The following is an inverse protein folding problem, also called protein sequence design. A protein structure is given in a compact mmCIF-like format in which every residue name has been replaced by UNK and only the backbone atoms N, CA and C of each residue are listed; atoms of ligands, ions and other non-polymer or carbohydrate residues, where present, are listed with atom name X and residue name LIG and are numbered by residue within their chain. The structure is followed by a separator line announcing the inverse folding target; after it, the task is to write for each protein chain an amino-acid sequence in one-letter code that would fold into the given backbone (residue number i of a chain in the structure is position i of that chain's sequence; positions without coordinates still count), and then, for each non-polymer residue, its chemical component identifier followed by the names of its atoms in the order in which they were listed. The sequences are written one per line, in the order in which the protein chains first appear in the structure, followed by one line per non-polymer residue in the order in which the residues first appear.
data_IF_680827581956
#
_entry.id   IF_680827581956
#
_cell.length_a   1.000
_cell.length_b   1.000
_cell.length_c   1.000
_cell.angle_alpha   90.00
_cell.angle_beta   90.00
_cell.angle_gamma   90.00
#
_symmetry.space_group_name_H-M   'P 1'
#
loop_
_entity.id
_entity.type
_entity.pdbx_description
1 polymer ?
#
# COMPACT_ATOMS: atom_id res chain seq x y z
N UNK A 1 -10.65 7.01 -10.88
CA UNK A 1 -9.27 6.75 -10.81
C UNK A 1 -9.34 5.44 -9.83
N UNK A 2 -10.09 5.51 -8.61
CA UNK A 2 -10.16 4.41 -7.30
C UNK A 2 -11.08 3.35 -7.77
N UNK A 3 -12.06 3.71 -8.61
CA UNK A 3 -12.82 2.27 -9.46
C UNK A 3 -11.92 1.64 -10.10
N UNK A 4 -11.04 1.67 -11.06
CA UNK A 4 -10.16 1.52 -11.47
C UNK A 4 -9.25 0.41 -10.42
N UNK A 5 -8.62 0.64 -9.76
CA UNK A 5 -8.16 -0.10 -8.44
C UNK A 5 -9.31 -1.53 -7.65
N UNK A 6 -10.11 -0.69 -7.84
CA UNK A 6 -11.24 -1.72 -7.39
C UNK A 6 -11.39 -2.98 -7.96
N UNK A 7 -11.87 -2.54 -9.03
CA UNK A 7 -11.76 -3.67 -10.30
C UNK A 7 -10.86 -4.49 -10.67
N UNK A 8 -9.26 -4.00 -10.89
CA UNK A 8 -8.59 -4.49 -10.95
C UNK A 8 -8.47 -5.94 -9.36
N UNK A 9 -8.89 -5.06 -8.50
CA UNK A 9 -8.47 -5.76 -7.13
C UNK A 9 -9.42 -7.10 -7.18
N UNK A 10 -10.16 -6.94 -7.94
CA UNK A 10 -11.93 -7.71 -8.28
C UNK A 10 -12.63 -7.52 -6.84
N UNK A 11 -13.15 -6.88 -6.23
CA UNK A 11 -14.05 -5.67 -5.50
C UNK A 11 -15.60 -6.14 -6.62
N UNK A 12 -15.49 -5.75 -7.51
CA UNK A 12 -16.27 -6.20 -8.10
C UNK A 12 -15.92 -6.64 -9.98
N UNK A 13 -16.82 -7.15 -10.72
CA UNK A 13 -16.58 -7.62 -11.65
C UNK A 13 -16.65 -6.80 -12.84
N UNK A 14 -16.20 -6.63 -13.61
CA UNK A 14 -16.20 -5.81 -14.92
C UNK A 14 -17.91 -6.10 -15.86
N UNK A 15 -18.53 -5.20 -15.96
CA UNK A 15 -19.99 -5.51 -16.45
C UNK A 15 -20.20 -5.91 -17.95
N UNK A 16 -18.86 -5.35 -18.71
CA UNK A 16 -18.00 -5.79 -20.46
C UNK A 16 -17.00 -5.70 -20.53
N UNK A 17 -16.15 -5.98 -21.16
CA UNK A 17 -14.53 -6.24 -21.07
C UNK A 17 -14.77 -7.46 -20.48
N UNK A 18 -13.14 -7.29 -20.19
CA UNK A 18 -11.70 -8.34 -19.41
C UNK A 18 -11.25 -7.40 -18.70
N UNK A 19 -10.50 -7.74 -17.30
CA UNK A 19 -9.39 -7.72 -16.83
C UNK A 19 -9.03 -9.13 -17.05
N UNK A 20 -7.69 -9.04 -17.51
CA UNK A 20 -7.06 -9.64 -17.60
C UNK A 20 -5.15 -9.69 -16.46
N UNK A 21 -4.71 -11.07 -16.03
CA UNK A 21 -3.41 -10.95 -15.03
C UNK A 21 -2.68 -12.05 -15.80
N UNK A 22 -1.52 -11.50 -16.67
CA UNK A 22 -0.92 -12.42 -17.96
C UNK A 22 -1.85 -13.12 -18.41
N UNK A 23 -2.13 -13.87 -18.69
CA UNK A 23 -3.01 -14.73 -19.90
C UNK A 23 -4.13 -14.70 -19.14
N UNK A 24 -4.44 -14.84 -17.66
CA UNK A 24 -5.76 -15.96 -17.41
C UNK A 24 -6.78 -13.69 -16.87
N UNK A 25 -8.37 -14.47 -18.00
CA UNK A 25 -9.09 -12.95 -17.26
C UNK A 25 -9.29 -13.27 -15.50
N UNK A 26 -9.73 -12.13 -14.48
CA UNK A 26 -9.21 -12.29 -12.81
C UNK A 26 -10.31 -12.81 -12.67
N UNK A 27 -11.89 -13.19 -13.57
CA UNK A 27 -13.00 -13.50 -13.16
C UNK A 27 -12.58 -15.11 -12.78
N UNK A 28 -11.95 -15.51 -13.39
CA UNK A 28 -11.64 -17.27 -13.82
C UNK A 28 -10.83 -17.52 -12.94
N UNK A 29 -9.96 -16.47 -12.12
CA UNK A 29 -8.53 -16.82 -11.10
C UNK A 29 -9.45 -17.24 -10.00
N UNK A 30 -8.55 -18.15 -8.86
CA UNK A 30 -9.38 -17.78 -7.47
C UNK A 30 -9.08 -16.77 -6.96
N UNK A 31 -9.65 -16.07 -5.64
CA UNK A 31 -9.42 -14.98 -5.30
C UNK A 31 -8.22 -15.32 -4.19
N UNK A 32 -7.80 -16.23 -3.54
CA UNK A 32 -7.07 -16.28 -2.78
C UNK A 32 -5.58 -15.83 -3.50
N UNK A 33 -5.41 -16.58 -5.07
CA UNK A 33 -4.65 -16.78 -5.79
C UNK A 33 -4.22 -14.97 -6.23
N UNK A 34 -5.27 -14.53 -6.50
CA UNK A 34 -5.47 -12.61 -6.98
C UNK A 34 -4.67 -12.10 -5.57
N UNK A 35 -5.35 -12.19 -4.51
CA UNK A 35 -4.97 -11.12 -3.54
C UNK A 35 -2.75 -11.81 -3.21
N UNK A 36 -2.93 -13.10 -3.55
CA UNK A 36 -1.02 -13.53 -3.16
C UNK A 36 -0.66 -12.61 -4.45
N UNK A 37 -0.77 -11.94 -5.44
CA UNK A 37 -0.49 -10.85 -6.76
C UNK A 37 -0.34 -9.90 -6.35
N UNK A 38 -1.42 -9.39 -5.41
CA UNK A 38 -1.26 -7.93 -5.18
C UNK A 38 -1.56 -7.55 -4.12
N UNK A 39 -1.09 -6.12 -3.69
CA UNK A 39 -1.03 -5.46 -2.46
C UNK A 39 -1.67 -3.95 -3.00
N UNK A 40 -2.70 -3.85 -2.17
CA UNK A 40 -3.08 -2.18 -2.56
C UNK A 40 -2.84 -1.40 -1.18
N UNK A 41 -2.32 -0.24 -1.02
CA UNK A 41 -2.31 0.88 0.06
C UNK A 41 -3.57 1.89 -0.18
N UNK A 42 -4.24 2.17 0.61
CA UNK A 42 -5.56 2.79 0.27
C UNK A 42 -5.04 4.31 0.68
N UNK A 43 -6.35 5.52 0.41
CA UNK A 43 -5.59 6.49 0.64
C UNK A 43 -5.33 6.66 2.23
N UNK A 44 -6.39 6.10 3.37
CA UNK A 44 -6.28 6.16 4.46
C UNK A 44 -6.32 4.85 4.73
N UNK A 45 -5.07 4.92 5.97
CA UNK A 45 -4.58 3.05 6.15
C UNK A 45 -6.06 3.04 7.32
N UNK A 46 -6.46 2.05 7.58
CA UNK A 46 -7.21 1.29 8.81
C UNK A 46 -6.36 0.69 9.80
N UNK A 47 -6.27 1.17 11.43
CA UNK A 47 -5.59 0.60 12.37
C UNK A 47 -6.22 -0.37 13.23
N UNK A 48 -6.24 -1.06 13.72
CA UNK A 48 -7.22 -2.19 14.61
C UNK A 48 -6.21 -1.90 16.01
N UNK A 49 -7.55 -1.93 16.60
CA UNK A 49 -7.16 -1.80 18.45
C UNK A 49 -6.36 -2.89 18.49
N UNK A 50 -4.83 -3.60 18.39
CA UNK A 50 -3.62 -3.70 18.41
C UNK A 50 -2.59 -3.47 18.56
N UNK A 51 -1.84 -3.86 19.05
CA UNK A 51 0.07 -3.56 18.76
C UNK A 51 0.16 -3.20 17.11
N UNK A 52 1.42 -2.06 17.16
CA UNK A 52 1.75 -1.76 15.78
C UNK A 52 1.89 -2.80 15.29
N UNK A 53 2.92 -3.79 15.70
CA UNK A 53 3.55 -5.03 15.13
C UNK A 53 2.35 -5.96 14.79
N UNK A 54 1.46 -6.26 15.30
CA UNK A 54 0.16 -7.04 15.08
C UNK A 54 -0.43 -6.55 13.82
N UNK A 55 -0.63 -4.76 13.94
CA UNK A 55 -0.91 -4.09 12.86
C UNK A 55 -0.53 -4.14 11.65
N UNK A 56 0.92 -4.85 11.65
CA UNK A 56 1.45 -4.78 10.17
C UNK A 56 1.57 -6.05 10.13
N UNK A 57 1.70 -7.19 11.22
CA UNK A 57 1.53 -9.05 10.95
C UNK A 57 0.15 -8.95 9.89
N UNK A 58 -0.78 -8.06 9.67
CA UNK A 58 -2.34 -8.41 9.11
C UNK A 58 -2.36 -9.06 7.82
N UNK A 59 -0.58 -8.30 7.12
CA UNK A 59 -0.15 -8.84 5.49
C UNK A 59 0.02 -9.79 5.50
N UNK A 60 0.82 -10.87 6.70
CA UNK A 60 1.33 -12.22 6.42
C UNK A 60 1.61 -12.22 8.31
N UNK A 61 0.37 -13.47 8.46
CA UNK A 61 0.33 -13.60 9.89
C UNK A 61 1.09 -14.47 10.63
N UNK A 62 1.75 -15.49 9.92
CA UNK A 62 2.78 -16.03 10.38
C UNK A 62 4.48 -15.28 9.97
N UNK A 63 3.94 -14.06 9.84
CA UNK A 63 5.65 -13.29 9.62
C UNK A 63 6.40 -13.44 10.95
N UNK A 64 7.58 -13.29 10.77
CA UNK A 64 8.37 -13.28 12.16
C UNK A 64 8.70 -12.09 12.23
N UNK A 65 9.41 -11.81 13.79
CA UNK A 65 9.45 -10.38 14.07
C UNK A 65 10.34 -9.62 13.01
N UNK A 66 11.61 -10.18 12.19
CA UNK A 66 12.86 -10.03 11.65
C UNK A 66 12.30 -9.33 10.30
N UNK A 67 11.38 -10.11 9.95
CA UNK A 67 10.24 -10.18 8.96
C UNK A 67 9.60 -8.81 8.24
N UNK A 68 8.45 -8.64 9.46
CA UNK A 68 8.41 -7.27 10.01
C UNK A 68 9.05 -6.14 10.54
N UNK A 69 10.31 -6.31 10.69
CA UNK A 69 11.21 -5.44 11.46
C UNK A 69 11.71 -4.77 10.13
N UNK A 70 12.34 -5.98 8.93
CA UNK A 70 12.57 -5.95 7.79
C UNK A 70 11.72 -4.73 7.13
N UNK A 71 10.40 -5.08 7.09
CA UNK A 71 9.14 -4.29 6.27
C UNK A 71 9.43 -2.54 6.29
N UNK A 72 9.33 -2.53 7.90
CA UNK A 72 9.32 -1.27 8.11
C UNK A 72 10.31 -0.27 8.31
N UNK A 73 11.68 -1.36 8.00
CA UNK A 73 12.70 -0.46 7.60
C UNK A 73 12.73 0.09 6.02
N UNK A 74 12.21 -0.88 5.44
CA UNK A 74 11.57 -0.63 3.95
C UNK A 74 11.05 0.63 4.11
N UNK A 75 9.96 0.70 4.57
CA UNK A 75 8.87 1.60 4.94
C UNK A 75 9.07 3.12 5.71
N UNK A 76 11.00 3.52 6.12
CA UNK A 76 11.11 4.03 7.34
C UNK A 76 10.52 4.38 8.47
N UNK A 77 9.68 3.59 8.90
CA UNK A 77 9.24 3.38 9.84
C UNK A 77 9.61 2.76 11.00
N UNK A 78 11.00 1.85 10.94
CA UNK A 78 11.60 1.45 12.19
C UNK A 78 12.05 1.93 13.22
N UNK A 79 13.11 2.98 12.79
CA UNK A 79 13.67 4.35 13.75
C UNK A 79 11.75 4.80 14.74
N UNK A 80 11.34 5.22 13.99
CA UNK A 80 9.98 5.93 14.50
C UNK A 80 9.61 4.85 15.88
N UNK A 81 9.47 3.48 15.41
CA UNK A 81 8.66 2.98 16.15
C UNK A 81 9.52 2.33 17.05
N UNK A 82 10.65 1.95 17.13
CA UNK A 82 11.86 1.90 18.23
C UNK A 82 12.14 3.02 19.07
N UNK A 83 11.73 3.89 18.72
CA UNK A 83 11.80 5.12 19.66
C UNK A 83 10.70 5.56 20.70
N UNK A 84 9.26 4.80 20.23
CA UNK A 84 8.20 4.72 21.36
C UNK A 84 8.91 3.67 22.57
N UNK A 85 8.19 3.62 24.04
CA UNK A 85 8.57 3.52 25.37
C UNK A 85 8.38 1.93 24.89
N UNK A 86 7.59 1.13 24.21
CA UNK A 86 7.22 -0.29 23.85
C UNK A 86 7.48 -0.57 22.67
N UNK A 87 7.91 0.25 21.37
CA UNK A 87 8.45 -0.32 20.46
C UNK A 87 7.43 -1.03 19.26
N UNK A 88 7.46 -1.93 18.94
CA UNK A 88 6.45 -2.98 18.30
C UNK A 88 5.21 -3.33 18.99
N UNK A 89 4.99 -3.30 20.75
CA UNK A 89 4.15 -3.63 21.65
C UNK A 89 3.25 -2.65 21.68
N UNK A 90 3.81 -1.36 21.11
CA UNK A 90 3.08 0.08 21.74
C UNK A 90 1.20 -0.15 21.03
N UNK A 91 0.35 -0.32 22.10
CA UNK A 91 -0.73 0.02 21.50
C UNK A 91 -1.30 1.04 20.45
N UNK A 92 -2.11 0.81 19.06
CA UNK A 92 -2.63 1.36 18.54
C UNK A 92 -4.13 1.39 19.12
N UNK A 93 -4.61 2.69 19.53
CA UNK A 93 -6.03 2.90 20.36
C UNK A 93 -7.01 2.77 18.75
N UNK A 94 -7.76 2.71 18.71
CA UNK A 94 -9.28 2.88 17.97
C UNK A 94 -8.71 4.21 17.01
N UNK A 95 -8.98 4.70 16.07
CA UNK A 95 -8.61 5.16 14.97
C UNK A 95 -6.98 5.42 14.80
N UNK A 96 -6.19 4.97 15.82
CA UNK A 96 -4.70 5.76 15.63
C UNK A 96 -4.72 6.87 15.82
N UNK A 97 -5.09 7.42 17.32
CA UNK A 97 -5.34 8.90 17.57
C UNK A 97 -3.76 8.95 18.07
N UNK A 98 -3.08 8.31 18.63
CA UNK A 98 -1.81 8.18 18.92
C UNK A 98 -0.22 8.64 17.64
N UNK A 99 -0.92 8.24 16.60
CA UNK A 99 -0.15 8.46 15.44
C UNK A 99 -0.45 9.43 14.58
N UNK A 100 0.52 9.69 13.58
CA UNK A 100 0.32 10.98 12.83
C UNK A 100 -0.34 10.12 11.36
N UNK A 101 -0.55 11.77 10.63
CA UNK A 101 -1.10 10.76 9.17
C UNK A 101 0.23 10.10 8.53
N UNK A 102 1.07 10.63 8.75
CA UNK A 102 2.33 10.05 8.09
C UNK A 102 2.58 8.59 8.50
N UNK A 103 2.65 8.30 9.49
CA UNK A 103 3.12 7.73 10.37
C UNK A 103 1.56 5.92 9.68
N UNK A 104 0.43 6.57 10.06
CA UNK A 104 -0.82 5.71 9.80
C UNK A 104 -0.24 5.06 8.46
N UNK A 105 0.11 5.94 7.88
CA UNK A 105 0.39 5.61 6.24
C UNK A 105 1.47 4.90 5.74
N UNK A 106 2.67 4.53 6.43
CA UNK A 106 3.79 4.20 6.47
C UNK A 106 3.50 2.47 6.67
N UNK A 107 2.45 2.89 8.06
CA UNK A 107 2.21 1.59 7.96
C UNK A 107 1.28 0.44 7.31
N UNK A 108 0.30 1.28 6.34
CA UNK A 108 -0.01 1.19 5.28
C UNK A 108 1.01 0.05 4.22
N UNK A 109 1.65 1.18 3.66
CA UNK A 109 3.34 1.03 3.29
C UNK A 109 3.83 -0.47 3.67
N UNK A 110 4.43 -0.52 5.28
CA UNK A 110 4.90 -1.53 5.28
C UNK A 110 3.89 -2.90 5.56
N UNK A 111 3.18 -3.04 5.52
CA UNK A 111 2.18 -3.99 5.19
C UNK A 111 2.36 -4.44 4.24
N UNK A 112 2.29 -3.53 2.74
CA UNK A 112 2.32 -4.18 1.62
C UNK A 112 3.64 -4.48 0.93
N UNK A 113 4.77 -3.70 1.92
CA UNK A 113 6.27 -4.76 1.81
C UNK A 113 6.17 -6.20 2.16
N UNK A 114 5.29 -6.40 3.47
CA UNK A 114 5.73 -7.35 4.22
C UNK A 114 4.70 -8.96 3.48
N UNK A 115 3.66 -7.84 2.99
CA UNK A 115 3.12 -9.21 1.45
C UNK A 115 3.60 -9.29 0.62
N UNK A 116 4.57 -8.65 -0.04
CA UNK A 116 5.96 -8.87 -0.89
C UNK A 116 5.12 -9.14 -2.17
N UNK A 117 4.00 -8.66 -2.47
CA UNK A 117 3.38 -9.00 -4.00
C UNK A 117 4.04 -8.84 -5.09
N UNK A 118 3.93 -9.29 -5.94
CA UNK A 118 4.43 -8.69 -7.50
C UNK A 118 3.70 -7.38 -7.76
N UNK A 119 2.84 -7.28 -7.70
CA UNK A 119 1.82 -6.02 -8.09
C UNK A 119 1.58 -4.94 -6.95
N UNK A 120 1.25 -4.03 -6.80
CA UNK A 120 1.58 -3.07 -5.71
C UNK A 120 0.77 -1.90 -6.48
N UNK A 121 -0.55 -1.48 -5.47
CA UNK A 121 -1.67 -0.63 -6.06
C UNK A 121 -1.46 0.35 -4.72
N UNK A 122 -1.73 1.81 -5.47
CA UNK A 122 -1.48 2.86 -4.67
C UNK A 122 -2.68 4.08 -4.59
N UNK A 123 -3.30 4.05 -4.13
CA UNK A 123 -4.50 4.92 -3.97
C UNK A 123 -4.52 6.16 -3.20
N UNK A 124 -3.74 7.48 -4.09
CA UNK A 124 -3.74 8.58 -3.29
C UNK A 124 -2.77 8.37 -1.70
N UNK A 125 -1.66 7.59 -1.92
CA UNK A 125 -1.15 7.15 -0.38
C UNK A 125 -0.04 8.58 -0.09
N UNK A 126 -0.14 9.66 -0.91
CA UNK A 126 0.55 10.94 -0.32
C UNK A 126 -0.65 12.03 0.18
N UNK A 127 -2.19 12.14 0.07
CA UNK A 127 -2.59 12.86 -0.40
C UNK A 127 -2.91 13.77 0.77
N UNK A 128 -2.77 13.16 1.99
CA UNK A 128 -3.01 14.02 3.22
C UNK A 128 -1.72 14.14 4.30
N UNK A 129 -0.55 13.84 3.17
CA UNK A 129 0.85 14.22 3.87
C UNK A 129 1.30 15.54 3.75
N UNK A 130 2.30 15.83 4.12
CA UNK A 130 2.86 17.21 4.07
C UNK A 130 4.43 16.80 3.38
N UNK A 131 4.98 17.72 2.47
CA UNK A 131 5.83 16.91 1.34
C UNK A 131 7.07 16.77 1.95
N UNK A 132 7.34 16.46 3.60
CA UNK A 132 8.33 15.32 3.62
C UNK A 132 7.99 14.15 3.82
N UNK A 133 6.87 13.67 4.74
CA UNK A 133 6.51 12.40 4.44
C UNK A 133 6.06 11.93 2.96
N UNK A 134 5.60 12.89 2.62
CA UNK A 134 5.26 11.97 1.06
C UNK A 134 6.68 11.81 0.31
N UNK A 135 7.60 12.81 0.64
CA UNK A 135 9.26 12.46 -0.36
C UNK A 135 9.65 11.12 0.75
N UNK A 136 9.43 10.51 1.65
CA UNK A 136 9.83 9.22 2.33
C UNK A 136 9.49 7.96 1.91
N UNK A 137 7.84 8.12 1.76
CA UNK A 137 6.85 7.11 1.02
C UNK A 137 7.47 7.23 -0.54
N UNK A 138 7.32 7.85 -1.61
CA UNK A 138 7.94 7.97 -2.69
C UNK A 138 9.42 7.29 -2.88
N UNK A 139 10.54 7.99 -1.96
CA UNK A 139 11.42 7.02 -2.15
C UNK A 139 11.93 5.42 -1.53
N UNK A 140 10.67 5.10 -0.09
CA UNK A 140 10.91 3.91 -0.41
C UNK A 140 10.30 2.89 -1.47
N UNK A 141 8.78 3.79 -1.89
CA UNK A 141 8.29 2.52 -3.19
C UNK A 141 9.17 2.53 -3.85
N UNK A 142 9.92 3.78 -4.21
CA UNK A 142 11.28 3.70 -5.75
C UNK A 142 12.05 2.72 -5.13
N UNK A 143 12.40 2.46 -4.34
CA UNK A 143 13.69 1.74 -4.01
C UNK A 143 13.22 0.43 -3.91
N UNK A 144 12.24 0.38 -3.25
CA UNK A 144 11.53 -1.56 -2.48
C UNK A 144 10.98 -2.48 -3.98
N UNK A 145 10.92 -1.28 -4.97
CA UNK A 145 9.96 -1.79 -5.83
C UNK A 145 10.29 -2.07 -7.66
N UNK A 146 11.52 -1.94 -7.74
CA UNK A 146 12.37 -2.06 -8.95
C UNK A 146 11.96 -3.02 -9.68
N UNK A 147 11.71 -4.19 -9.10
CA UNK A 147 11.60 -5.42 -9.95
C UNK A 147 10.09 -5.65 -10.02
N UNK A 148 9.13 -4.41 -9.47
CA UNK A 148 7.52 -4.70 -9.66
C UNK A 148 6.90 -3.75 -10.54
N UNK A 149 5.74 -4.40 -10.38
CA UNK A 149 4.67 -3.43 -11.22
C UNK A 149 4.12 -2.62 -10.65
N UNK A 150 4.35 -1.44 -10.52
CA UNK A 150 3.54 -0.11 -9.26
C UNK A 150 2.16 0.25 -9.79
N UNK A 151 1.63 0.40 -10.02
CA UNK A 151 0.04 1.22 -10.29
C UNK A 151 -0.09 2.57 -9.14
N UNK A 152 0.77 3.66 -9.23
CA UNK A 152 -0.32 4.80 -8.39
C UNK A 152 -0.93 5.59 -8.89
N UNK A 153 -2.20 6.51 -8.35
CA UNK A 153 -3.33 7.25 -8.08
C UNK A 153 -3.12 7.59 -7.84
N UNK A 154 -3.19 9.31 -8.36
CA UNK A 154 -2.59 10.67 -7.71
C UNK A 154 -3.10 11.67 -8.72
N UNK A 155 -3.03 12.44 -8.17
CA UNK A 155 -3.23 14.15 -8.41
C UNK A 155 -2.17 14.84 -8.52
N UNK A 156 -1.08 14.35 -7.22
CA UNK A 156 -0.15 15.64 -7.24
C UNK A 156 1.28 15.27 -8.24
N UNK A 157 2.05 16.24 -8.48
CA UNK A 157 2.62 16.65 -9.37
C UNK A 157 3.80 15.87 -9.25
N UNK A 158 4.47 15.93 -7.83
CA UNK A 158 5.30 15.36 -7.36
C UNK A 158 5.15 14.06 -7.09
N UNK A 159 4.41 13.34 -7.20
CA UNK A 159 3.84 11.85 -7.25
C UNK A 159 3.95 11.35 -8.99
N UNK A 160 3.65 12.01 -9.64
CA UNK A 160 3.35 11.90 -11.14
C UNK A 160 4.69 12.52 -12.02
N UNK A 161 5.56 12.76 -11.26
CA UNK A 161 7.36 12.88 -11.69
C UNK A 161 8.08 11.46 -11.02
N UNK A 162 7.68 10.91 -10.14
CA UNK A 162 7.89 10.08 -10.26
C UNK A 162 7.60 8.75 -10.43
N UNK A 163 6.82 8.81 -11.57
CA UNK A 163 6.26 7.48 -12.38
C UNK A 163 7.09 7.37 -13.81
N UNK A 164 7.31 5.84 -14.22
CA UNK A 164 7.70 6.23 -15.50
C UNK A 164 6.68 6.22 -16.52
N UNK A 165 5.93 5.98 -16.17
CA UNK A 165 4.68 6.55 -17.20
C UNK A 165 3.11 7.26 -16.36
N UNK A 166 3.35 8.18 -17.26
CA UNK A 166 1.82 8.60 -16.84
C UNK A 166 0.24 8.29 -17.75
N UNK A 167 -0.88 8.25 -16.99
CA UNK A 167 -2.03 8.05 -17.95
C UNK A 167 -2.73 9.11 -17.37
N UNK A 168 -3.83 10.14 -17.91
CA UNK A 168 -4.72 11.03 -17.24
C UNK A 168 -6.14 10.01 -17.69
N UNK A 169 -7.15 10.01 -16.48
CA UNK A 169 -7.96 9.43 -16.55
C UNK A 169 -9.35 10.78 -16.32
N UNK A 170 -10.18 11.23 -17.23
CA UNK A 170 -11.12 11.95 -17.55
C UNK A 170 -11.70 11.23 -17.97
N UNK A 171 -12.84 11.68 -17.16
CA UNK A 171 -14.52 11.51 -17.96
C UNK A 171 -14.77 9.35 -17.95
N UNK A 172 -14.07 9.14 -16.93
CA UNK A 172 -13.90 7.67 -17.70
C UNK A 172 -13.16 7.68 -18.97
N UNK A 173 -12.45 7.70 -19.51
CA UNK A 173 -11.38 8.07 -20.75
C UNK A 173 -10.06 7.81 -20.26
N UNK A 174 -9.30 6.67 -20.76
CA UNK A 174 -8.11 6.79 -20.51
C UNK A 174 -7.27 7.63 -21.57
N UNK A 175 -6.14 8.49 -21.15
CA UNK A 175 -5.20 9.23 -22.44
C UNK A 175 -3.70 9.26 -21.96
#
# INVERSE_FOLDING_TARGET
KSTLLRLLMRFWDVQTGSIRFGDADIRRVNTAALRAQESLVTQETELFADTIGNNIRIAKRDATQEEVEAACKKAALDDFIRSLPKGYDTPVGELGGTLSGGERQRIGVARAFLHDAPFLLLDEPTSNLDSLNEGIILRAVRAECKDRTVLLVSHRKSTMAAADVSFSVESGRLS
#
